data_IF_311604729016
#
_entry.id   IF_311604729016
#
_cell.length_a   1.000
_cell.length_b   1.000
_cell.length_c   1.000
_cell.angle_alpha   90.00
_cell.angle_beta   90.00
_cell.angle_gamma   90.00
#
_symmetry.space_group_name_H-M   'P 1'
#
loop_
_entity.id
_entity.type
_entity.pdbx_description
1 polymer ?
#
# COMPACT_ATOMS: atom_id res chain seq x y z
N UNK A 1 65.91 42.35 -3.27
CA UNK A 1 64.65 42.17 -3.84
C UNK A 1 63.99 40.55 -3.70
N UNK A 2 64.63 39.80 -3.20
CA UNK A 2 64.06 38.42 -2.47
C UNK A 2 62.64 38.63 -1.19
N UNK A 3 63.33 39.45 0.17
CA UNK A 3 62.61 39.95 1.02
C UNK A 3 60.87 40.32 0.45
N UNK A 4 61.39 41.11 -0.69
CA UNK A 4 59.79 41.70 -1.08
C UNK A 4 59.03 40.81 -2.12
N UNK A 5 59.14 39.74 -2.61
CA UNK A 5 58.40 38.68 -3.19
C UNK A 5 57.88 37.48 -1.93
N UNK A 6 58.96 37.32 -0.77
CA UNK A 6 58.51 36.64 0.26
C UNK A 6 57.16 37.59 0.95
N UNK A 7 57.24 38.83 1.08
CA UNK A 7 56.48 39.77 1.68
C UNK A 7 54.89 39.66 0.75
N UNK A 8 54.98 39.53 -0.58
CA UNK A 8 53.95 39.92 -1.03
C UNK A 8 53.01 38.35 -1.55
N UNK A 9 54.22 37.40 -0.99
CA UNK A 9 53.96 35.77 -1.06
C UNK A 9 52.95 35.46 0.35
N UNK A 10 53.75 36.20 1.15
CA UNK A 10 52.80 36.46 2.64
C UNK A 10 51.67 37.04 2.78
N UNK A 11 51.42 38.28 2.38
CA UNK A 11 50.38 38.63 2.03
C UNK A 11 49.19 38.00 1.00
N UNK A 12 49.80 37.22 -0.07
CA UNK A 12 48.88 36.56 -0.84
C UNK A 12 47.96 35.22 0.29
N UNK A 13 48.96 34.77 0.92
CA UNK A 13 48.48 33.38 1.78
C UNK A 13 47.59 34.23 3.09
N UNK A 14 47.93 35.05 3.73
CA UNK A 14 46.86 36.07 4.29
C UNK A 14 45.78 36.30 3.80
N UNK A 15 45.74 36.30 2.19
CA UNK A 15 44.70 37.40 1.68
C UNK A 15 43.47 35.36 1.78
N UNK A 16 44.19 35.28 1.20
CA UNK A 16 43.58 33.63 0.81
C UNK A 16 43.16 32.90 1.92
N UNK A 17 43.67 33.11 3.05
CA UNK A 17 43.42 32.48 4.75
C UNK A 17 41.84 33.38 4.69
N UNK A 18 41.84 34.96 4.67
CA UNK A 18 40.51 35.49 5.03
C UNK A 18 39.75 35.03 3.92
N UNK A 19 39.60 34.73 3.02
CA UNK A 19 38.90 34.88 2.24
C UNK A 19 38.11 33.25 2.48
N UNK A 20 38.76 32.45 2.66
CA UNK A 20 38.89 31.22 3.15
C UNK A 20 37.52 31.19 4.37
N UNK A 21 38.11 32.15 5.53
CA UNK A 21 37.07 32.04 6.73
C UNK A 21 35.86 32.64 6.65
N UNK A 22 35.76 33.73 5.90
CA UNK A 22 34.50 34.52 5.31
C UNK A 22 33.62 33.34 4.67
N UNK A 23 34.40 32.64 3.70
CA UNK A 23 33.42 31.64 3.00
C UNK A 23 32.56 30.76 4.12
N UNK A 24 33.92 30.38 4.79
CA UNK A 24 32.82 29.34 5.74
C UNK A 24 32.26 29.83 6.57
N UNK A 25 32.54 30.57 7.21
CA UNK A 25 31.39 31.47 7.73
C UNK A 25 29.94 31.25 6.64
N UNK A 26 30.08 32.04 5.89
CA UNK A 26 29.03 32.04 5.03
C UNK A 26 28.21 31.04 5.08
N UNK A 27 29.23 29.24 4.75
CA UNK A 27 28.00 27.77 4.48
C UNK A 27 27.45 27.89 6.01
N UNK A 28 28.39 27.99 7.06
CA UNK A 28 27.76 27.75 8.45
C UNK A 28 26.15 28.28 9.11
N UNK A 29 26.17 30.05 8.45
CA UNK A 29 25.02 30.62 8.52
C UNK A 29 23.85 29.93 7.34
N UNK A 30 24.19 29.33 6.59
CA UNK A 30 23.22 28.91 5.49
C UNK A 30 22.97 27.51 6.09
N UNK A 31 23.82 26.53 6.52
CA UNK A 31 23.51 25.75 7.36
C UNK A 31 22.79 25.75 8.52
N UNK A 32 22.80 26.22 9.14
CA UNK A 32 22.18 27.01 10.56
C UNK A 32 20.89 27.26 9.72
N UNK A 33 20.65 28.31 9.09
CA UNK A 33 19.46 28.44 8.26
C UNK A 33 18.41 27.73 7.89
N UNK A 34 18.97 26.69 6.90
CA UNK A 34 18.28 25.42 6.59
C UNK A 34 18.07 24.29 7.61
N UNK A 35 18.65 24.46 8.50
CA UNK A 35 18.46 23.50 9.95
C UNK A 35 17.27 23.94 10.64
N UNK A 36 17.32 25.53 10.70
CA UNK A 36 16.12 26.06 11.41
C UNK A 36 14.77 25.55 10.41
N UNK A 37 14.81 25.69 9.00
CA UNK A 37 13.89 25.55 8.13
C UNK A 37 13.46 24.20 8.51
N UNK A 38 14.29 23.24 8.51
CA UNK A 38 13.99 22.06 8.72
C UNK A 38 13.42 21.50 9.95
N UNK A 39 13.54 22.37 11.09
CA UNK A 39 13.04 22.02 12.33
C UNK A 39 11.22 22.08 12.24
N UNK A 40 11.50 23.93 11.84
CA UNK A 40 10.10 24.63 11.78
C UNK A 40 9.04 23.66 10.59
N UNK A 41 9.34 22.95 9.62
CA UNK A 41 8.82 22.59 8.95
C UNK A 41 8.44 21.13 9.63
N UNK A 42 9.47 20.40 10.45
CA UNK A 42 9.38 19.34 11.37
C UNK A 42 8.61 19.23 12.55
N UNK A 43 8.51 20.11 13.09
CA UNK A 43 7.56 21.04 14.09
C UNK A 43 6.25 20.80 13.44
N UNK A 44 6.25 21.57 12.01
CA UNK A 44 4.43 21.85 11.92
C UNK A 44 4.07 20.10 11.27
N UNK A 45 5.03 19.87 10.98
CA UNK A 45 4.62 18.06 10.25
C UNK A 45 4.13 18.07 11.65
N UNK A 46 4.42 17.85 12.94
CA UNK A 46 4.38 16.91 14.05
C UNK A 46 3.01 17.29 14.50
N UNK A 47 2.76 19.21 14.57
CA UNK A 47 1.45 19.70 14.96
C UNK A 47 0.32 19.06 14.44
N UNK A 48 0.63 18.90 12.95
CA UNK A 48 -0.25 18.09 12.54
C UNK A 48 -0.85 16.93 12.71
N UNK A 49 0.12 15.81 12.45
CA UNK A 49 -0.21 14.41 13.16
C UNK A 49 -0.69 14.66 14.45
N UNK A 50 -0.38 15.30 15.45
CA UNK A 50 -1.21 15.13 16.48
C UNK A 50 -3.12 15.96 16.36
N UNK A 51 -3.13 17.01 15.61
CA UNK A 51 -4.38 17.46 15.60
C UNK A 51 -5.21 16.28 14.70
N UNK A 52 -4.18 15.35 13.54
CA UNK A 52 -5.05 14.58 13.00
C UNK A 52 -5.37 13.09 14.52
N UNK A 53 -4.58 12.88 14.82
CA UNK A 53 -4.94 12.09 15.31
C UNK A 53 -5.92 12.55 16.62
N UNK A 54 -5.85 13.69 17.19
CA UNK A 54 -6.96 14.10 18.37
C UNK A 54 -8.03 13.81 17.01
N UNK A 55 -8.61 14.29 16.49
CA UNK A 55 -9.45 14.13 15.67
C UNK A 55 -10.13 12.98 14.81
N UNK A 56 -9.37 11.72 15.21
CA UNK A 56 -9.25 10.34 14.47
C UNK A 56 -9.78 9.90 15.84
N UNK A 57 -9.13 10.40 16.96
CA UNK A 57 -9.45 9.22 18.60
C UNK A 57 -11.23 10.43 18.78
N UNK A 58 -11.60 11.55 18.77
CA UNK A 58 -12.81 11.82 18.78
C UNK A 58 -13.64 11.28 18.00
N UNK A 59 -13.61 10.56 16.59
CA UNK A 59 -14.44 10.65 15.74
C UNK A 59 -15.01 9.22 15.68
N UNK A 60 -13.95 8.56 16.04
CA UNK A 60 -14.25 7.26 16.95
C UNK A 60 -15.08 6.94 17.98
N UNK A 61 -14.63 8.16 18.99
CA UNK A 61 -15.88 7.84 20.04
C UNK A 61 -16.94 8.14 19.99
N UNK A 62 -17.07 9.48 19.03
CA UNK A 62 -18.56 10.05 18.71
C UNK A 62 -19.65 8.23 17.68
N UNK A 63 -18.73 7.84 17.18
CA UNK A 63 -19.59 6.80 16.65
C UNK A 63 -19.71 5.25 17.35
N UNK A 64 -18.84 5.50 18.40
CA UNK A 64 -19.18 4.55 19.53
C UNK A 64 -20.23 5.05 19.90
N UNK A 65 -20.52 5.98 20.38
CA UNK A 65 -21.78 6.56 20.98
C UNK A 65 -23.08 6.59 19.92
N UNK A 66 -23.04 6.48 19.12
CA UNK A 66 -23.81 6.71 18.45
C UNK A 66 -24.54 5.09 18.22
N UNK A 67 -23.82 4.05 18.43
CA UNK A 67 -23.62 2.48 18.38
C UNK A 67 -24.62 2.42 19.20
N UNK A 68 -24.26 2.47 20.81
CA UNK A 68 -24.89 2.37 21.67
C UNK A 68 -26.12 2.77 21.94
N UNK A 69 -26.43 4.07 21.44
CA UNK A 69 -27.86 4.83 21.05
C UNK A 69 -28.64 3.88 20.38
N UNK A 70 -28.31 3.44 18.78
CA UNK A 70 -28.99 2.84 18.00
C UNK A 70 -29.43 1.55 18.67
N UNK A 71 -28.52 0.87 19.52
CA UNK A 71 -28.82 -0.09 19.99
C UNK A 71 -29.70 -0.49 20.93
N UNK A 72 -29.75 0.55 21.83
CA UNK A 72 -31.16 0.86 23.14
C UNK A 72 -32.14 0.84 22.23
N UNK A 73 -32.21 1.68 21.06
CA UNK A 73 -33.17 1.59 20.43
C UNK A 73 -33.88 0.92 19.44
N UNK A 74 -33.19 -0.17 18.78
CA UNK A 74 -33.13 -1.62 18.51
C UNK A 74 -33.33 -2.51 19.01
N UNK A 75 -33.09 -2.42 21.03
CA UNK A 75 -33.86 -3.31 21.99
C UNK A 75 -35.02 -3.53 22.04
N UNK A 76 -35.45 -1.79 21.78
CA UNK A 76 -36.49 -1.62 22.50
C UNK A 76 -37.93 -1.98 21.57
N UNK A 77 -37.44 -2.59 20.52
CA UNK A 77 -38.64 -3.10 19.33
C UNK A 77 -38.56 -4.14 19.50
N UNK A 78 -39.47 -4.75 19.27
CA UNK A 78 -39.96 -6.77 19.42
C UNK A 78 -39.73 -7.15 18.04
N UNK A 79 -39.43 -7.88 17.68
CA UNK A 79 -39.28 -8.49 16.35
C UNK A 79 -40.37 -9.16 15.45
N UNK A 80 -40.48 -8.16 14.65
CA UNK A 80 -41.58 -8.65 13.21
C UNK A 80 -40.13 -9.27 12.22
N UNK A 81 -40.74 -10.97 12.39
CA UNK A 81 -40.50 -11.96 10.97
C UNK A 81 -40.55 -11.13 10.03
N UNK A 82 -39.41 -11.48 9.29
CA UNK A 82 -39.21 -11.41 7.75
C UNK A 82 -38.19 -12.25 6.75
N UNK A 83 -39.30 -13.49 6.26
CA UNK A 83 -39.08 -14.84 5.99
C UNK A 83 -37.92 -14.63 4.50
N UNK A 84 -37.47 -15.45 4.28
CA UNK A 84 -36.31 -15.28 3.50
C UNK A 84 -37.01 -15.02 1.46
N UNK A 85 -35.70 -14.80 0.63
CA UNK A 85 -35.24 -15.65 -0.41
C UNK A 85 -33.52 -15.08 -0.36
N UNK A 86 -33.00 -15.84 -0.31
CA UNK A 86 -31.17 -15.74 -0.51
C UNK A 86 -31.64 -15.86 -2.33
N UNK A 87 -31.55 -14.57 -2.95
CA UNK A 87 -31.02 -14.75 -4.33
C UNK A 87 -29.51 -14.63 -4.39
N UNK A 88 -28.75 -15.71 -5.26
CA UNK A 88 -27.66 -15.17 -5.23
C UNK A 88 -27.61 -14.71 -6.62
N UNK A 89 -26.90 -12.86 -6.58
CA UNK A 89 -26.92 -12.26 -7.86
C UNK A 89 -25.07 -12.34 -8.17
N UNK A 90 -25.07 -12.39 -9.39
CA UNK A 90 -23.63 -12.74 -9.32
C UNK A 90 -22.52 -11.19 -9.50
N UNK A 91 -21.46 -11.13 -9.51
CA UNK A 91 -20.78 -9.49 -9.75
C UNK A 91 -21.17 -8.86 -10.50
N UNK A 92 -21.79 -7.68 -9.94
CA UNK A 92 -21.99 -6.63 -10.61
C UNK A 92 -22.05 -5.36 -9.73
N UNK A 93 -20.66 -4.83 -9.65
CA UNK A 93 -20.62 -3.32 -8.88
C UNK A 93 -22.01 -2.77 -9.67
N UNK A 94 -22.92 -2.78 -8.76
CA UNK A 94 -24.08 -1.39 -9.52
C UNK A 94 -23.22 0.24 -10.22
N UNK A 95 -23.79 0.02 -11.04
CA UNK A 95 -23.55 1.75 -11.55
C UNK A 95 -24.23 2.71 -10.68
N UNK A 96 -24.94 2.48 -9.98
CA UNK A 96 -25.99 3.17 -8.72
C UNK A 96 -25.01 4.12 -8.06
N UNK A 97 -23.72 4.07 -7.78
CA UNK A 97 -22.96 4.18 -6.83
C UNK A 97 -22.80 6.60 -6.54
N UNK A 98 -23.24 6.70 -7.89
CA UNK A 98 -22.99 8.42 -8.06
C UNK A 98 -23.85 8.83 -8.67
N UNK A 99 -25.41 8.52 -8.91
CA UNK A 99 -26.35 8.64 -10.17
C UNK A 99 -27.15 10.07 -9.33
N UNK A 100 -27.24 9.91 -8.06
CA UNK A 100 -27.47 11.18 -7.29
C UNK A 100 -26.71 12.44 -7.13
N UNK A 101 -25.57 12.20 -7.49
CA UNK A 101 -24.37 13.18 -6.49
C UNK A 101 -24.24 13.93 -7.51
N UNK A 102 -25.10 14.53 -8.91
CA UNK A 102 -24.86 15.28 -9.96
C UNK A 102 -24.90 17.08 -9.57
N UNK A 103 -25.55 16.91 -8.82
CA UNK A 103 -26.10 18.10 -8.26
C UNK A 103 -26.28 19.25 -7.20
N UNK A 104 -25.09 18.45 -6.47
CA UNK A 104 -24.75 18.91 -5.20
C UNK A 104 -23.84 20.38 -5.73
N UNK A 105 -24.45 21.38 -5.14
CA UNK A 105 -24.20 23.00 -4.88
C UNK A 105 -22.90 22.91 -4.16
N UNK A 106 -21.80 23.40 -4.62
CA UNK A 106 -20.41 23.46 -4.11
C UNK A 106 -19.01 23.73 -4.85
N UNK A 107 -17.83 23.72 -4.16
CA UNK A 107 -16.58 23.56 -4.80
C UNK A 107 -16.02 22.83 -5.30
N UNK A 108 -15.24 22.45 -5.81
CA UNK A 108 -14.51 20.76 -6.54
C UNK A 108 -14.60 20.51 -5.23
N UNK A 109 -14.43 18.67 -5.40
CA UNK A 109 -14.19 17.81 -4.07
C UNK A 109 -13.43 16.14 -4.97
N UNK A 110 -12.91 15.87 -4.09
CA UNK A 110 -12.28 14.50 -4.74
C UNK A 110 -13.95 13.32 -3.52
N UNK A 111 -14.07 12.77 -4.21
CA UNK A 111 -15.57 12.28 -3.86
C UNK A 111 -14.87 10.50 -4.39
N UNK A 112 -15.34 9.73 -3.04
CA UNK A 112 -14.61 8.23 -3.18
C UNK A 112 -15.80 7.53 -2.19
N UNK A 113 -16.81 6.95 -2.63
CA UNK A 113 -17.72 5.78 -2.50
C UNK A 113 -17.61 4.63 -2.11
N UNK A 114 -17.38 4.14 -1.17
CA UNK A 114 -17.02 3.00 -0.46
C UNK A 114 -17.91 1.70 -0.25
N UNK A 115 -18.38 0.64 -0.75
CA UNK A 115 -19.41 -0.22 -0.92
C UNK A 115 -18.99 -1.39 -0.37
N UNK A 116 -19.54 -2.41 -1.15
CA UNK A 116 -19.03 -3.91 -0.11
C UNK A 116 -17.72 -4.41 -0.25
N UNK A 117 -17.23 -5.01 0.84
CA UNK A 117 -16.56 -5.84 1.00
C UNK A 117 -16.04 -7.31 1.64
N UNK A 118 -14.64 -7.87 1.56
CA UNK A 118 -14.28 -9.08 1.98
C UNK A 118 -13.75 -9.17 2.50
N UNK A 119 -13.81 -9.53 4.11
CA UNK A 119 -12.20 -9.24 5.25
C UNK A 119 -11.98 -10.98 5.03
N UNK A 120 -11.16 -11.72 5.32
CA UNK A 120 -10.69 -12.64 5.27
C UNK A 120 -10.50 -12.73 7.13
N UNK A 121 -11.08 -14.23 7.69
CA UNK A 121 -11.22 -14.48 8.96
C UNK A 121 -9.91 -14.96 9.71
N UNK A 122 -8.60 -14.67 9.24
CA UNK A 122 -7.25 -14.65 10.02
C UNK A 122 -7.35 -12.83 9.98
N UNK A 123 -7.65 -12.38 9.51
CA UNK A 123 -7.87 -10.66 9.94
C UNK A 123 -7.85 -10.86 11.42
N UNK A 124 -8.67 -11.63 11.95
CA UNK A 124 -9.41 -11.67 13.28
C UNK A 124 -9.08 -12.22 14.46
N UNK A 125 -8.55 -13.77 14.00
CA UNK A 125 -7.78 -13.87 14.90
C UNK A 125 -6.36 -13.47 15.44
N UNK A 126 -5.90 -12.46 14.50
CA UNK A 126 -4.98 -11.26 14.97
C UNK A 126 -5.43 -10.24 16.11
N UNK A 127 -6.72 -10.18 16.37
CA UNK A 127 -7.37 -9.08 16.99
C UNK A 127 -6.50 -9.65 18.78
N UNK A 128 -6.43 -8.55 19.65
CA UNK A 128 -6.29 -8.82 20.75
C UNK A 128 -7.31 -9.35 21.73
N UNK A 129 -7.48 -11.15 21.46
CA UNK A 129 -8.85 -12.15 22.14
C UNK A 129 -8.19 -11.29 23.36
N UNK A 130 -9.35 -10.95 24.24
CA UNK A 130 -9.95 -10.48 25.61
C UNK A 130 -9.45 -11.98 26.20
N UNK A 131 -8.32 -11.52 26.56
CA UNK A 131 -8.02 -12.28 27.95
C UNK A 131 -8.62 -12.43 29.43
N UNK A 132 -10.09 -13.16 29.29
CA UNK A 132 -10.34 -13.35 30.12
C UNK A 132 -10.20 -14.79 29.87
N UNK A 133 -9.62 -15.26 31.10
CA UNK A 133 -8.61 -16.34 31.43
C UNK A 133 -10.19 -17.81 31.37
N UNK A 134 -9.37 -18.52 30.74
CA UNK A 134 -10.75 -19.84 30.15
C UNK A 134 -11.63 -19.96 29.09
N UNK A 135 -11.41 -19.10 28.00
CA UNK A 135 -12.14 -19.72 27.13
C UNK A 135 -11.42 -19.77 25.83
N UNK A 136 -11.63 -20.79 25.20
CA UNK A 136 -10.86 -21.64 24.25
C UNK A 136 -11.51 -20.85 23.29
N UNK A 137 -10.79 -20.66 22.07
CA UNK A 137 -10.43 -20.11 20.58
C UNK A 137 -12.02 -20.33 20.29
N UNK A 138 -12.69 -19.61 20.14
CA UNK A 138 -14.20 -19.91 19.70
C UNK A 138 -13.65 -18.47 18.97
N UNK A 139 -14.38 -18.15 17.37
CA UNK A 139 -14.34 -17.41 16.48
C UNK A 139 -15.69 -16.56 16.92
N UNK A 140 -14.95 -15.15 17.33
CA UNK A 140 -16.71 -14.42 17.60
C UNK A 140 -17.94 -14.79 16.57
N UNK A 141 -19.30 -14.64 17.28
CA UNK A 141 -20.03 -14.84 15.98
C UNK A 141 -20.41 -14.32 15.04
N UNK A 142 -19.98 -14.45 13.78
CA UNK A 142 -20.41 -13.75 12.67
C UNK A 142 -21.63 -12.06 12.75
N UNK A 143 -21.86 -11.46 13.65
CA UNK A 143 -22.59 -10.39 14.17
C UNK A 143 -21.64 -9.49 15.40
N UNK A 144 -20.73 -10.33 16.06
CA UNK A 144 -20.09 -9.66 16.97
C UNK A 144 -18.76 -8.36 16.38
N UNK A 145 -18.77 -8.57 15.51
CA UNK A 145 -17.24 -7.49 14.76
C UNK A 145 -18.27 -6.59 13.83
N UNK A 146 -17.84 -5.56 13.95
CA UNK A 146 -18.01 -4.40 13.17
C UNK A 146 -16.69 -3.93 12.52
N UNK A 147 -17.09 -3.41 11.26
CA UNK A 147 -15.65 -2.59 11.03
C UNK A 147 -15.96 -1.27 10.67
N UNK A 148 -15.32 -0.26 9.99
CA UNK A 148 -15.49 0.98 9.73
C UNK A 148 -14.14 1.42 8.91
N UNK A 149 -13.78 1.97 7.44
CA UNK A 149 -12.89 2.14 6.78
C UNK A 149 -13.04 3.99 6.98
N UNK A 150 -11.88 4.20 7.36
CA UNK A 150 -10.80 5.49 7.57
C UNK A 150 -10.50 6.28 6.61
N UNK A 151 -10.67 7.23 5.56
CA UNK A 151 -9.53 7.42 4.56
C UNK A 151 -8.65 8.89 4.68
N UNK A 152 -7.97 9.30 4.87
CA UNK A 152 -6.86 10.17 5.00
C UNK A 152 -6.41 10.56 3.58
N UNK A 153 -7.00 12.72 3.29
CA UNK A 153 -6.72 12.68 2.08
C UNK A 153 -6.12 14.06 2.30
N UNK A 154 -4.92 14.68 1.70
CA UNK A 154 -4.44 15.61 2.31
C UNK A 154 -4.54 16.43 3.31
N UNK A 155 -5.25 17.87 3.59
CA UNK A 155 -5.57 18.23 4.59
C UNK A 155 -6.98 18.62 5.04
N UNK A 156 -7.63 17.89 4.79
CA UNK A 156 -8.78 17.54 5.03
C UNK A 156 -9.08 16.54 6.25
N UNK A 157 -10.53 16.05 7.06
CA UNK A 157 -10.91 16.20 8.12
C UNK A 157 -10.69 14.26 7.64
N UNK A 158 -10.45 13.28 8.46
CA UNK A 158 -10.76 11.90 8.18
C UNK A 158 -11.56 11.68 7.83
N UNK A 159 -12.06 11.02 6.37
CA UNK A 159 -13.22 10.80 6.49
C UNK A 159 -13.86 9.28 6.68
N UNK A 160 -14.52 9.03 7.32
CA UNK A 160 -15.23 7.57 7.98
C UNK A 160 -16.36 7.16 7.06
N UNK A 161 -16.11 6.12 6.87
CA UNK A 161 -17.38 5.13 6.51
C UNK A 161 -18.12 4.74 7.52
N UNK A 162 -19.57 4.78 7.37
CA UNK A 162 -20.85 3.92 8.38
C UNK A 162 -19.90 2.66 8.72
N UNK A 163 -20.54 2.30 9.85
CA UNK A 163 -19.98 1.42 10.17
C UNK A 163 -20.44 -0.30 9.85
N UNK A 164 -20.12 -0.99 9.35
CA UNK A 164 -20.53 -2.18 8.83
C UNK A 164 -19.94 -3.74 9.85
N UNK A 165 -21.18 -4.59 9.93
CA UNK A 165 -20.66 -5.84 10.74
C UNK A 165 -20.58 -7.03 9.63
N UNK A 166 -19.44 -7.81 10.40
CA UNK A 166 -19.34 -9.25 9.28
C UNK A 166 -18.25 -9.12 8.89
N UNK A 167 -18.09 -10.71 7.91
CA UNK A 167 -16.82 -10.67 6.93
C UNK A 167 -17.08 -10.28 5.95
N UNK A 168 -18.59 -10.17 5.51
CA UNK A 168 -19.00 -9.04 4.19
C UNK A 168 -19.49 -8.05 4.49
N UNK A 169 -18.75 -6.71 4.98
CA UNK A 169 -19.14 -5.46 5.22
C UNK A 169 -19.97 -4.87 4.17
N UNK A 170 -21.31 -3.84 4.14
CA UNK A 170 -21.34 -3.25 3.17
C UNK A 170 -21.77 -1.59 4.02
N UNK A 171 -21.13 -1.26 3.13
CA UNK A 171 -20.24 0.25 3.68
C UNK A 171 -21.09 1.51 2.93
N UNK A 172 -21.40 1.35 1.77
CA UNK A 172 -22.44 1.77 0.54
C UNK A 172 -22.23 3.24 1.52
N UNK A 173 -20.89 3.71 1.73
CA UNK A 173 -20.59 5.13 1.97
C UNK A 173 -19.77 6.35 0.81
N UNK A 174 -20.43 7.15 1.06
CA UNK A 174 -19.69 8.46 0.21
C UNK A 174 -18.82 9.50 1.16
N UNK A 175 -17.83 9.85 1.11
CA UNK A 175 -16.65 10.03 1.84
C UNK A 175 -16.28 11.82 1.21
N UNK A 176 -16.38 12.73 0.90
CA UNK A 176 -16.35 14.03 0.03
C UNK A 176 -15.12 14.44 0.79
N UNK A 177 -13.39 14.83 0.00
CA UNK A 177 -13.12 15.96 0.59
C UNK A 177 -12.71 16.90 -0.33
N UNK A 178 -12.90 18.26 0.52
CA UNK A 178 -12.88 19.49 -0.43
C UNK A 178 -14.14 20.69 0.39
N UNK A 179 -14.35 21.12 -0.04
CA UNK A 179 -14.27 21.89 -1.57
C UNK A 179 -12.66 22.19 -1.76
N UNK A 180 -12.08 22.59 -2.91
CA UNK A 180 -10.69 22.79 -3.06
C UNK A 180 -10.99 23.49 -4.55
N UNK A 181 -9.97 24.25 -4.45
CA UNK A 181 -9.79 25.16 -5.78
C UNK A 181 -8.56 24.64 -6.34
N UNK A 182 -8.54 24.17 -7.53
CA UNK A 182 -8.19 23.46 -8.33
C UNK A 182 -6.96 24.43 -8.87
N UNK A 183 -5.80 24.05 -8.10
CA UNK A 183 -4.21 24.93 -9.23
C UNK A 183 -3.76 24.02 -9.12
N UNK A 184 -2.36 24.24 -9.92
CA UNK A 184 -0.76 23.52 -10.06
C UNK A 184 -0.27 22.32 -8.70
N UNK A 185 -0.44 22.78 -7.44
CA UNK A 185 -0.17 22.02 -6.93
C UNK A 185 -1.42 20.71 -6.17
N UNK A 186 -2.55 21.18 -6.46
CA UNK A 186 -3.65 19.86 -6.21
C UNK A 186 -3.53 19.34 -7.45
N UNK A 187 -3.26 19.42 -8.96
CA UNK A 187 -2.81 18.97 -10.21
C UNK A 187 -1.58 17.71 -9.77
N UNK A 188 -0.34 18.64 -9.37
CA UNK A 188 0.70 17.93 -9.05
C UNK A 188 0.42 17.01 -8.13
N UNK A 189 -0.77 17.26 -6.89
CA UNK A 189 -0.59 15.90 -5.50
C UNK A 189 -1.26 15.18 -5.81
N UNK A 190 -2.76 15.27 -7.30
CA UNK A 190 -3.34 14.06 -7.56
C UNK A 190 -2.65 13.48 -8.87
N UNK A 191 -1.25 14.07 -8.92
CA UNK A 191 -0.40 12.77 -10.21
C UNK A 191 0.26 12.15 -9.31
N UNK A 192 0.91 12.75 -8.23
CA UNK A 192 1.57 11.61 -7.21
C UNK A 192 1.34 11.46 -6.02
N UNK A 193 0.19 11.61 -5.78
CA UNK A 193 -0.37 11.52 -3.97
C UNK A 193 -1.37 10.30 -4.25
N UNK A 194 -1.97 9.79 -3.01
CA UNK A 194 -2.96 9.25 -3.17
C UNK A 194 -3.46 9.45 -1.67
N UNK A 195 -4.81 8.63 -1.63
CA UNK A 195 -5.77 8.11 -0.69
C UNK A 195 -5.10 7.32 0.30
N UNK A 196 -4.96 7.77 1.43
CA UNK A 196 -4.46 6.52 2.54
C UNK A 196 -5.59 5.93 3.40
N UNK A 197 -6.18 4.85 2.86
CA UNK A 197 -7.25 3.97 3.88
C UNK A 197 -6.94 3.15 4.84
N UNK A 198 -7.76 3.57 5.95
CA UNK A 198 -7.29 2.07 7.44
C UNK A 198 -8.89 1.65 7.29
N UNK A 199 -8.50 0.07 7.30
CA UNK A 199 -9.80 -0.50 7.99
C UNK A 199 -9.72 -0.62 9.38
N UNK A 200 -10.68 -0.48 10.03
CA UNK A 200 -11.00 -0.50 11.77
C UNK A 200 -11.70 -1.65 11.86
N UNK A 201 -11.46 -2.36 12.75
CA UNK A 201 -12.49 -3.13 13.53
C UNK A 201 -12.91 -3.75 15.05
N UNK A 202 -13.48 -2.97 15.64
CA UNK A 202 -14.13 -2.92 16.69
C UNK A 202 -14.97 -4.51 17.30
N UNK A 203 -14.94 -5.08 18.67
CA UNK A 203 -15.83 -6.00 19.17
C UNK A 203 -17.18 -4.91 19.64
N UNK A 204 -18.46 -5.72 19.12
CA UNK A 204 -19.55 -4.62 19.70
C UNK A 204 -19.71 -4.63 20.90
N UNK A 205 -18.81 -5.17 22.36
CA UNK A 205 -19.11 -4.98 23.35
C UNK A 205 -17.96 -4.03 23.85
N UNK A 206 -16.96 -4.14 23.34
CA UNK A 206 -15.56 -3.37 23.24
C UNK A 206 -15.27 -1.56 23.18
N UNK A 207 -14.57 -1.70 24.05
CA UNK A 207 -13.99 0.30 23.45
C UNK A 207 -12.82 0.58 22.44
N UNK A 208 -12.13 -0.54 22.57
CA UNK A 208 -11.06 -0.62 21.75
C UNK A 208 -11.14 -0.78 20.29
N UNK A 209 -10.46 -0.30 19.57
CA UNK A 209 -10.46 0.18 17.87
C UNK A 209 -9.38 -0.56 17.78
N UNK A 210 -8.91 -1.42 16.92
CA UNK A 210 -8.14 -2.27 16.33
C UNK A 210 -8.04 -1.66 14.64
N UNK A 211 -6.41 -1.46 14.36
CA UNK A 211 -6.07 -1.50 13.10
C UNK A 211 -6.20 -2.80 12.51
N UNK A 212 -6.93 -3.27 11.33
CA UNK A 212 -6.71 -4.77 10.71
C UNK A 212 -5.91 -4.27 9.61
N UNK A 213 -6.04 -3.57 8.78
CA UNK A 213 -4.96 -3.23 7.80
C UNK A 213 -5.04 -2.14 6.67
N UNK A 214 -4.38 -1.45 6.20
CA UNK A 214 -3.98 -0.06 5.39
C UNK A 214 -4.19 -0.18 3.62
N UNK A 215 -5.07 0.53 3.28
CA UNK A 215 -4.57 0.14 1.49
C UNK A 215 -4.56 2.03 0.82
N UNK A 216 -4.07 1.97 -0.25
CA UNK A 216 -3.75 3.06 -0.77
C UNK A 216 -4.40 3.35 -2.57
N UNK A 217 -4.87 4.26 -2.90
CA UNK A 217 -5.59 4.66 -3.98
C UNK A 217 -5.04 5.68 -4.65
N UNK A 218 -4.18 5.11 -5.34
CA UNK A 218 -3.87 6.24 -6.45
C UNK A 218 -4.47 7.44 -7.05
N UNK A 219 -4.22 8.35 -6.98
CA UNK A 219 -4.74 9.07 -7.96
C UNK A 219 -4.79 9.48 -9.24
N UNK A 220 -3.88 9.37 -9.60
CA UNK A 220 -3.08 9.62 -11.16
C UNK A 220 -4.45 9.48 -12.01
N UNK A 221 -4.89 8.05 -11.90
CA UNK A 221 -6.12 7.94 -13.23
C UNK A 221 -7.09 8.67 -13.09
N UNK A 222 -7.50 10.00 -11.92
CA UNK A 222 -8.57 10.97 -12.16
C UNK A 222 -8.20 12.30 -12.55
N UNK A 223 -7.10 11.89 -13.47
CA UNK A 223 -6.63 13.51 -14.46
C UNK A 223 -6.69 12.63 -16.09
N UNK A 224 -6.88 11.98 -16.32
CA UNK A 224 -7.28 10.93 -17.63
C UNK A 224 -8.77 11.48 -17.76
N UNK A 225 -8.91 13.35 -17.91
CA UNK A 225 -10.20 14.18 -18.40
C UNK A 225 -10.51 14.24 -19.86
N UNK A 226 -11.02 13.52 -20.51
CA UNK A 226 -11.15 14.04 -21.77
C UNK A 226 -12.81 14.59 -22.36
N UNK A 227 -12.48 15.34 -23.54
CA UNK A 227 -14.15 16.21 -23.47
C UNK A 227 -15.32 14.95 -24.15
N UNK A 228 -15.03 13.95 -23.80
CA UNK A 228 -15.92 13.02 -23.98
C UNK A 228 -16.41 12.53 -22.69
N UNK A 229 -15.14 12.00 -21.81
CA UNK A 229 -15.44 12.25 -20.33
C UNK A 229 -14.77 13.06 -19.39
N UNK A 230 -15.72 13.90 -18.99
CA UNK A 230 -15.05 15.40 -18.37
C UNK A 230 -14.53 15.07 -17.13
N UNK A 231 -15.14 13.73 -16.44
CA UNK A 231 -15.07 13.69 -15.03
C UNK A 231 -15.18 11.99 -14.26
N UNK A 232 -13.96 11.58 -15.10
CA UNK A 232 -13.62 10.51 -15.25
C UNK A 232 -13.98 9.94 -13.56
N UNK A 233 -14.81 8.40 -13.98
CA UNK A 233 -15.18 7.76 -12.30
C UNK A 233 -14.33 6.36 -12.45
N UNK A 234 -13.16 6.54 -11.61
CA UNK A 234 -12.28 5.24 -11.34
C UNK A 234 -12.61 4.30 -10.23
N UNK A 235 -12.98 3.28 -10.55
CA UNK A 235 -13.29 2.11 -10.11
C UNK A 235 -12.50 0.96 -10.13
N UNK A 236 -12.48 0.31 -8.41
CA UNK A 236 -11.82 -1.09 -8.58
C UNK A 236 -12.02 -1.41 -6.89
N UNK A 237 -11.11 -2.14 -6.37
CA UNK A 237 -11.01 -3.09 -4.83
C UNK A 237 -10.00 -2.29 -4.46
N UNK A 238 -9.88 -2.10 -3.35
CA UNK A 238 -8.86 -1.61 -2.34
C UNK A 238 -8.62 -2.78 -1.68
N UNK A 239 -7.23 -3.35 -1.94
CA UNK A 239 -6.50 -4.36 -0.78
C UNK A 239 -6.19 -4.10 -0.15
N UNK A 240 -6.56 -4.35 1.63
CA UNK A 240 -5.64 -3.80 2.25
C UNK A 240 -4.62 -4.48 3.61
N UNK A 241 -3.76 -4.48 3.22
CA UNK A 241 -2.82 -5.36 3.99
C UNK A 241 -2.89 -5.69 5.63
N UNK A 242 -1.99 -6.46 6.21
CA UNK A 242 -2.18 -6.42 7.53
C UNK A 242 -0.60 -5.45 7.72
N UNK A 243 -0.94 -5.16 9.26
CA UNK A 243 -0.66 -4.08 9.88
C UNK A 243 0.89 -4.64 10.16
N UNK A 244 0.77 -5.80 10.77
CA UNK A 244 2.18 -6.92 11.21
C UNK A 244 2.77 -7.24 9.62
N UNK A 245 1.91 -7.64 8.35
CA UNK A 245 2.63 -8.28 7.53
C UNK A 245 1.81 -7.44 6.13
N UNK A 246 2.95 -6.85 5.51
CA UNK A 246 2.22 -6.42 4.37
C UNK A 246 2.29 -6.90 3.38
N UNK A 247 2.61 -8.03 3.42
CA UNK A 247 2.44 -9.24 2.30
C UNK A 247 1.35 -9.82 2.47
N UNK A 248 0.24 -9.95 3.33
CA UNK A 248 -0.95 -10.74 3.84
C UNK A 248 -2.05 -9.48 3.78
N UNK A 249 -2.57 -10.45 2.27
CA UNK A 249 -3.80 -9.17 2.34
C UNK A 249 -5.19 -9.94 3.13
N UNK A 250 -5.39 -8.60 3.91
CA UNK A 250 -6.46 -9.14 4.61
C UNK A 250 -8.25 -8.85 4.97
N UNK A 251 -8.33 -8.16 3.59
CA UNK A 251 -9.21 -7.69 3.15
C UNK A 251 -9.29 -7.13 1.72
N UNK A 252 -10.72 -6.94 0.58
CA UNK A 252 -10.68 -6.84 -0.33
C UNK A 252 -11.95 -5.73 -0.37
N UNK A 253 -12.18 -4.40 -0.47
CA UNK A 253 -13.34 -3.31 -0.58
C UNK A 253 -13.25 -3.10 -1.89
N UNK A 254 -14.38 -2.73 -2.22
CA UNK A 254 -14.63 -2.31 -4.03
C UNK A 254 -15.02 -0.94 -3.84
N UNK A 255 -14.31 0.60 -4.29
CA UNK A 255 -14.42 1.86 -4.39
C UNK A 255 -15.25 2.34 -5.85
N UNK A 256 -15.42 3.52 -5.99
CA UNK A 256 -15.42 4.52 -6.68
C UNK A 256 -15.25 6.05 -6.27
N UNK A 257 -14.30 6.21 -6.79
CA UNK A 257 -13.64 7.46 -6.96
C UNK A 257 -13.84 8.96 -8.28
N UNK A 258 -14.19 10.11 -8.04
CA UNK A 258 -14.39 10.63 -9.03
C UNK A 258 -13.93 12.22 -8.68
N UNK A 259 -13.79 12.87 -9.36
CA UNK A 259 -13.79 14.22 -9.52
C UNK A 259 -15.34 14.92 -9.23
N UNK A 260 -15.83 16.30 -8.28
CA UNK A 260 -16.85 16.35 -8.25
C UNK A 260 -17.29 17.32 -9.52
N UNK A 261 -16.36 17.96 -9.71
CA UNK A 261 -16.84 19.14 -11.42
C UNK A 261 -15.40 18.46 -12.26
N UNK A 262 -15.88 18.88 -13.60
CA UNK A 262 -14.51 18.27 -14.46
C UNK A 262 -13.85 19.15 -14.67
N UNK A 263 -12.41 19.04 -14.24
CA UNK A 263 -11.16 19.77 -14.06
C UNK A 263 -10.38 19.92 -15.63
N UNK A 264 -10.68 19.93 -16.66
CA UNK A 264 -10.50 19.64 -18.06
C UNK A 264 -9.95 20.91 -18.25
N UNK A 265 -10.42 22.42 -18.11
CA UNK A 265 -9.90 23.39 -18.28
C UNK A 265 -8.23 24.27 -17.47
N UNK A 266 -8.92 23.27 -16.11
CA UNK A 266 -7.27 23.59 -15.09
C UNK A 266 -6.51 22.64 -15.64
N UNK A 267 -6.48 21.81 -16.20
CA UNK A 267 -5.54 20.36 -16.79
C UNK A 267 -5.13 21.17 -18.17
N UNK A 268 -5.69 21.78 -18.90
CA UNK A 268 -5.46 22.55 -19.94
C UNK A 268 -4.09 23.80 -19.30
N UNK A 269 -4.97 24.30 -18.63
CA UNK A 269 -4.06 25.85 -17.82
C UNK A 269 -2.67 25.20 -17.39
N UNK A 270 -2.26 24.41 -16.74
CA UNK A 270 -1.44 23.56 -16.01
C UNK A 270 -0.60 23.39 -16.95
N UNK A 271 -1.13 22.58 -18.00
CA UNK A 271 -0.07 21.94 -19.33
C UNK A 271 0.71 22.69 -19.96
N UNK A 272 -0.65 24.03 -20.31
CA UNK A 272 -0.12 25.25 -21.11
C UNK A 272 1.47 25.87 -19.86
N UNK A 273 1.09 26.33 -18.83
CA UNK A 273 1.93 26.49 -18.05
C UNK A 273 3.29 25.75 -17.88
N UNK A 274 3.05 24.91 -17.49
CA UNK A 274 4.21 23.93 -17.29
C UNK A 274 5.51 22.88 -18.42
N UNK A 275 4.81 23.47 -19.56
CA UNK A 275 4.80 22.67 -21.02
C UNK A 275 4.97 20.76 -21.23
N UNK A 276 4.18 20.96 -19.99
CA UNK A 276 4.25 19.57 -20.30
C UNK A 276 2.75 18.84 -19.20
N UNK A 277 2.47 17.32 -19.45
CA UNK A 277 1.26 16.92 -19.12
C UNK A 277 1.45 16.59 -17.61
N UNK A 278 0.24 16.59 -16.94
CA UNK A 278 0.74 15.95 -15.43
C UNK A 278 1.48 14.74 -15.33
N UNK A 279 0.84 13.66 -16.18
CA UNK A 279 1.35 12.24 -16.44
C UNK A 279 2.74 12.46 -16.72
N UNK A 280 3.15 13.21 -17.88
CA UNK A 280 4.52 13.64 -17.93
C UNK A 280 5.29 14.22 -17.34
N UNK A 281 4.85 15.04 -16.42
CA UNK A 281 5.45 15.41 -14.92
C UNK A 281 6.01 14.65 -14.21
N UNK A 282 5.13 13.97 -14.05
CA UNK A 282 5.63 12.77 -12.83
C UNK A 282 6.27 12.02 -13.54
N UNK A 283 6.24 11.88 -14.71
CA UNK A 283 7.53 10.83 -15.15
C UNK A 283 8.58 11.24 -15.61
N UNK A 284 8.96 12.78 -15.87
CA UNK A 284 10.51 13.40 -15.70
C UNK A 284 10.81 13.45 -14.11
N UNK A 285 9.46 13.70 -12.90
CA UNK A 285 10.16 13.81 -11.85
C UNK A 285 10.24 12.67 -10.66
N UNK A 286 10.23 11.41 -10.97
CA UNK A 286 10.26 10.31 -11.17
C UNK A 286 11.38 9.75 -11.62
N UNK A 287 11.34 9.94 -12.80
CA UNK A 287 12.55 9.83 -13.78
C UNK A 287 13.68 10.92 -13.40
N UNK A 288 13.79 11.83 -12.21
CA UNK A 288 14.60 12.66 -12.11
C UNK A 288 15.33 12.74 -11.02
N UNK A 289 14.70 12.14 -10.08
CA UNK A 289 15.29 12.12 -8.50
C UNK A 289 15.95 10.95 -8.13
N UNK A 290 16.93 9.82 -8.26
CA UNK A 290 17.30 8.92 -7.59
C UNK A 290 18.11 8.12 -8.06
N UNK A 291 19.35 7.70 -7.73
CA UNK A 291 19.78 6.22 -8.44
C UNK A 291 19.55 5.47 -7.81
N UNK A 292 19.68 4.37 -8.47
CA UNK A 292 19.48 3.05 -8.61
C UNK A 292 18.47 2.60 -10.01
N UNK A 293 19.28 1.43 -10.19
CA UNK A 293 19.49 0.84 -11.41
C UNK A 293 18.04 0.61 -12.23
N UNK A 294 17.49 1.40 -12.96
CA UNK A 294 16.85 1.39 -13.83
C UNK A 294 16.57 0.33 -15.39
N UNK A 295 15.36 -0.27 -15.16
CA UNK A 295 14.85 -0.92 -16.21
C UNK A 295 15.38 -0.32 -17.13
N UNK A 296 15.46 -1.02 -18.26
CA UNK A 296 16.23 -0.51 -19.70
C UNK A 296 15.04 0.06 -20.60
N UNK A 297 14.96 1.20 -21.23
CA UNK A 297 14.13 1.79 -21.61
C UNK A 297 12.77 0.91 -23.17
N UNK A 298 13.39 -0.32 -22.96
CA UNK A 298 12.15 -1.36 -23.43
C UNK A 298 11.94 -2.01 -22.69
N UNK A 299 11.81 -2.18 -21.46
CA UNK A 299 11.48 -3.14 -20.34
C UNK A 299 9.95 -1.94 -19.28
N UNK A 300 10.20 -1.07 -18.98
CA UNK A 300 9.47 0.09 -18.41
C UNK A 300 8.24 0.00 -19.43
N UNK A 301 7.58 -0.43 -18.41
CA UNK A 301 5.88 -0.48 -18.44
C UNK A 301 5.27 -1.64 -19.49
N UNK A 302 6.09 -2.26 -19.95
CA UNK A 302 5.81 -3.05 -21.15
C UNK A 302 5.08 -4.80 -19.69
N UNK A 303 4.04 -5.51 -20.30
CA UNK A 303 3.45 -6.42 -19.62
C UNK A 303 4.76 -7.70 -20.08
N UNK A 304 5.59 -7.79 -19.85
CA UNK A 304 6.53 -9.33 -20.09
C UNK A 304 6.31 -10.53 -19.40
N UNK A 305 6.99 -11.90 -20.32
CA UNK A 305 6.70 -13.32 -19.33
C UNK A 305 8.25 -13.40 -18.68
N UNK A 306 7.89 -13.22 -16.94
CA UNK A 306 9.52 -13.81 -16.22
C UNK A 306 9.33 -15.39 -16.81
N UNK A 307 9.97 -15.82 -17.18
CA UNK A 307 10.14 -17.28 -16.85
C UNK A 307 11.20 -17.65 -15.74
N UNK A 308 10.49 -18.69 -15.25
CA UNK A 308 11.24 -19.10 -14.01
C UNK A 308 11.91 -20.83 -14.24
N UNK A 309 12.78 -21.40 -14.47
CA UNK A 309 12.88 -22.47 -14.39
C UNK A 309 13.71 -23.43 -13.04
N UNK A 310 13.05 -24.29 -12.74
CA UNK A 310 13.45 -24.56 -11.56
C UNK A 310 14.05 -26.08 -11.92
N UNK A 311 15.23 -26.45 -11.80
CA UNK A 311 15.94 -27.26 -13.36
C UNK A 311 15.75 -28.64 -12.00
N UNK A 312 17.23 -28.47 -11.14
CA UNK A 312 17.40 -29.36 -10.18
C UNK A 312 17.59 -29.45 -8.18
N UNK A 313 17.69 -29.41 -7.33
CA UNK A 313 18.06 -29.35 -6.42
C UNK A 313 18.55 -30.75 -5.87
N UNK A 314 19.31 -30.80 -5.35
CA UNK A 314 20.50 -31.85 -4.97
C UNK A 314 21.39 -31.56 -3.80
N UNK A 315 21.96 -32.74 -2.74
CA UNK A 315 22.11 -32.66 -1.72
C UNK A 315 21.47 -32.87 -0.37
N UNK A 316 20.05 -32.63 -0.43
CA UNK A 316 19.18 -32.40 0.61
C UNK A 316 19.54 -33.22 1.93
N UNK A 317 19.23 -32.56 3.17
CA UNK A 317 19.63 -33.52 4.16
C UNK A 317 17.92 -32.93 5.10
N UNK A 318 17.53 -34.37 5.14
CA UNK A 318 17.10 -34.59 6.46
C UNK A 318 16.38 -33.25 7.76
N UNK A 319 15.45 -33.14 7.53
CA UNK A 319 16.05 -31.77 8.96
C UNK A 319 15.50 -32.88 10.58
N UNK A 320 15.08 -34.20 10.46
CA UNK A 320 14.21 -34.81 11.48
C UNK A 320 15.57 -36.41 11.51
N UNK A 321 15.88 -36.60 12.87
CA UNK A 321 16.79 -37.39 13.28
C UNK A 321 16.11 -38.83 12.80
N UNK A 322 17.18 -39.56 12.43
CA UNK A 322 16.84 -40.71 11.85
C UNK A 322 16.08 -40.88 10.83
N UNK A 323 15.63 -40.24 9.78
CA UNK A 323 14.97 -40.02 8.95
C UNK A 323 16.54 -40.14 7.76
N UNK A 324 15.78 -41.05 6.42
CA UNK A 324 16.94 -41.46 5.64
C UNK A 324 16.78 -40.12 4.34
N UNK A 325 17.76 -39.94 3.99
CA UNK A 325 17.50 -38.93 2.77
C UNK A 325 16.44 -39.43 1.76
N UNK A 326 16.59 -40.99 1.41
CA UNK A 326 15.39 -41.47 0.34
C UNK A 326 14.67 -41.14 0.70
N UNK A 327 13.79 -40.81 2.04
CA UNK A 327 12.29 -40.91 2.48
C UNK A 327 12.02 -39.45 2.15
N UNK A 328 12.85 -38.46 1.79
CA UNK A 328 12.42 -36.86 1.26
C UNK A 328 11.44 -36.92 0.21
N UNK A 329 10.14 -36.05 0.81
CA UNK A 329 9.42 -35.59 -0.33
C UNK A 329 9.62 -34.15 -0.42
N UNK A 330 10.92 -33.98 -1.16
CA UNK A 330 10.92 -32.11 -1.81
C UNK A 330 10.00 -31.71 -2.67
N UNK A 331 9.61 -30.22 -2.43
CA UNK A 331 9.16 -29.48 -3.44
C UNK A 331 9.41 -28.13 -3.34
N UNK A 332 9.39 -27.22 -4.21
CA UNK A 332 10.11 -26.26 -3.79
C UNK A 332 8.83 -24.82 -4.55
N UNK A 333 8.82 -23.87 -3.93
CA UNK A 333 7.57 -23.19 -3.70
C UNK A 333 8.83 -21.79 -3.90
N UNK A 334 8.08 -20.65 -4.92
CA UNK A 334 8.53 -19.41 -4.82
C UNK A 334 7.32 -18.08 -5.26
N UNK A 335 7.33 -17.48 -5.15
CA UNK A 335 6.42 -15.93 -4.84
C UNK A 335 6.96 -14.75 -6.12
N UNK A 336 6.18 -14.28 -6.83
CA UNK A 336 6.92 -12.84 -8.01
C UNK A 336 5.70 -12.08 -7.05
N UNK A 337 6.00 -11.05 -7.03
CA UNK A 337 5.27 -9.72 -6.36
C UNK A 337 4.06 -9.54 -6.96
N UNK A 338 2.57 -9.65 -6.62
CA UNK A 338 1.61 -9.33 -7.10
C UNK A 338 0.99 -10.87 -7.82
N UNK A 339 1.37 -11.98 -7.45
CA UNK A 339 1.31 -13.00 -8.53
C UNK A 339 1.14 -14.29 -7.01
N UNK A 340 0.29 -15.31 -7.66
CA UNK A 340 -0.07 -16.35 -6.76
C UNK A 340 1.75 -17.11 -6.61
N UNK A 341 1.91 -17.50 -5.18
CA UNK A 341 2.97 -18.57 -5.27
C UNK A 341 2.87 -20.26 -6.42
N UNK A 342 4.13 -20.19 -6.54
CA UNK A 342 4.30 -21.52 -7.44
C UNK A 342 4.76 -22.50 -6.80
N UNK A 343 4.19 -23.75 -6.98
CA UNK A 343 4.66 -24.88 -6.49
C UNK A 343 4.88 -25.72 -7.72
N UNK A 344 6.08 -26.51 -7.31
CA UNK A 344 6.74 -27.21 -8.57
C UNK A 344 5.94 -28.57 -7.84
N UNK A 345 5.85 -29.42 -8.55
CA UNK A 345 5.41 -31.39 -8.24
C UNK A 345 6.42 -31.84 -7.03
N UNK A 346 5.95 -32.17 -6.14
CA UNK A 346 6.74 -32.78 -5.12
C UNK A 346 7.29 -34.60 -5.71
N UNK A 347 8.92 -34.28 -5.75
CA UNK A 347 9.44 -35.55 -5.83
C UNK A 347 10.03 -36.52 -4.89
N UNK A 348 10.44 -37.43 -4.76
CA UNK A 348 11.12 -38.27 -3.94
C UNK A 348 12.61 -38.38 -3.83
N UNK A 349 12.95 -38.26 -2.40
CA UNK A 349 14.86 -38.80 -2.51
C UNK A 349 15.48 -37.64 -2.54
N UNK A 350 17.07 -36.85 -2.28
CA UNK A 350 17.94 -35.78 -2.04
C UNK A 350 17.83 -35.41 -2.93
N UNK A 351 18.02 -35.86 -4.44
CA UNK A 351 18.33 -35.36 -5.42
C UNK A 351 17.44 -35.30 -6.67
N UNK A 352 16.70 -34.05 -6.74
CA UNK A 352 15.37 -34.32 -7.49
C UNK A 352 15.69 -32.86 -9.06
N UNK A 353 15.32 -33.95 -9.98
CA UNK A 353 15.30 -32.67 -10.80
C UNK A 353 13.87 -32.37 -11.26
N UNK A 354 13.55 -31.38 -11.62
CA UNK A 354 12.11 -31.31 -11.67
C UNK A 354 11.95 -30.72 -12.29
N UNK A 355 12.54 -29.89 -13.39
CA UNK A 355 12.55 -29.88 -14.91
C UNK A 355 10.99 -28.50 -15.06
N UNK A 356 10.67 -28.07 -13.90
CA UNK A 356 10.20 -27.27 -14.38
C UNK A 356 10.16 -25.86 -14.46
N UNK A 357 8.91 -25.24 -15.54
CA UNK A 357 9.17 -24.22 -16.21
C UNK A 357 7.83 -23.26 -15.69
N UNK A 358 7.79 -22.23 -15.15
CA UNK A 358 6.27 -21.18 -14.69
C UNK A 358 7.23 -19.85 -15.25
N UNK A 359 5.73 -19.86 -16.28
CA UNK A 359 5.57 -18.79 -16.76
C UNK A 359 4.53 -17.52 -16.33
N UNK A 360 4.97 -16.16 -15.56
CA UNK A 360 4.29 -15.56 -15.41
C UNK A 360 4.32 -13.86 -15.82
N UNK A 361 3.21 -13.39 -16.29
CA UNK A 361 3.31 -12.13 -17.05
C UNK A 361 3.23 -11.14 -16.02
N UNK A 362 4.58 -10.20 -15.85
CA UNK A 362 4.72 -9.05 -15.01
C UNK A 362 4.68 -7.87 -15.76
N UNK A 363 4.09 -6.63 -14.82
CA UNK A 363 4.02 -5.24 -15.70
C UNK A 363 5.70 -4.86 -14.61
N UNK A 364 6.49 -4.43 -15.56
CA UNK A 364 7.57 -3.55 -15.77
C UNK A 364 7.25 -2.19 -14.94
N UNK A 365 6.73 -2.28 -13.46
CA UNK A 365 6.56 -1.02 -12.90
C UNK A 365 6.92 -0.51 -11.98
N UNK A 366 6.86 0.47 -11.03
CA UNK A 366 7.84 0.95 -9.98
C UNK A 366 7.56 -0.31 -8.70
N UNK A 367 6.67 -0.58 -8.82
CA UNK A 367 6.76 -1.97 -7.99
C UNK A 367 7.20 -3.20 -7.95
N UNK A 368 7.23 -3.83 -9.24
CA UNK A 368 8.72 -4.52 -9.43
C UNK A 368 9.54 -4.40 -9.87
N UNK A 369 10.37 -2.94 -10.07
CA UNK A 369 11.59 -2.85 -9.56
C UNK A 369 11.93 -2.55 -8.37
N UNK A 370 11.30 -1.89 -7.63
CA UNK A 370 11.58 -2.07 -6.22
C UNK A 370 11.97 -3.39 -5.85
N UNK A 371 10.95 -4.16 -5.88
CA UNK A 371 10.94 -5.48 -5.56
C UNK A 371 12.17 -6.73 -6.02
N UNK A 372 12.27 -6.02 -7.04
CA UNK A 372 13.66 -6.95 -7.46
C UNK A 372 14.79 -5.75 -7.59
N UNK A 373 15.00 -4.92 -7.08
CA UNK A 373 16.48 -4.40 -6.25
C UNK A 373 16.00 -4.85 -4.52
N UNK A 374 14.86 -4.92 -4.03
CA UNK A 374 14.90 -4.76 -2.57
C UNK A 374 15.52 -6.84 -2.15
N UNK A 375 15.82 -7.55 -3.02
CA UNK A 375 16.33 -8.84 -2.84
C UNK A 375 15.65 -10.00 -3.57
N UNK A 376 14.71 -9.54 -4.46
CA UNK A 376 13.90 -10.31 -5.63
C UNK A 376 13.49 -11.52 -5.34
N UNK A 377 13.97 -12.75 -6.01
CA UNK A 377 12.83 -13.86 -5.40
C UNK A 377 13.74 -14.98 -4.88
N UNK A 378 12.87 -15.30 -3.57
CA UNK A 378 13.26 -16.22 -3.32
C UNK A 378 12.32 -17.69 -3.34
N UNK A 379 13.00 -18.41 -3.32
CA UNK A 379 12.58 -20.11 -3.51
C UNK A 379 12.87 -20.68 -2.29
N UNK A 380 11.93 -21.59 -1.81
CA UNK A 380 11.81 -22.22 -0.25
C UNK A 380 11.86 -24.06 -0.79
N UNK A 381 12.70 -24.69 -0.25
CA UNK A 381 12.46 -26.25 -0.72
C UNK A 381 11.93 -26.83 0.39
N UNK A 382 10.85 -27.79 0.27
CA UNK A 382 10.20 -28.05 1.86
C UNK A 382 10.38 -29.34 1.62
N UNK A 383 9.94 -30.25 2.63
CA UNK A 383 9.44 -31.70 2.60
C UNK A 383 8.20 -31.84 2.74
N UNK A 384 7.45 -32.51 2.18
CA UNK A 384 5.84 -32.64 2.04
C UNK A 384 5.40 -34.16 3.34
N UNK A 385 6.91 -34.82 3.18
CA UNK A 385 6.81 -36.08 4.11
C UNK A 385 6.56 -35.74 5.51
N UNK A 386 6.81 -34.07 5.96
CA UNK A 386 6.64 -33.54 7.22
C UNK A 386 5.25 -33.23 7.81
N UNK A 387 4.68 -34.02 8.66
CA UNK A 387 3.54 -33.03 9.24
C UNK A 387 3.38 -31.67 9.91
N UNK A 388 2.76 -31.29 9.13
CA UNK A 388 1.99 -29.71 9.46
C UNK A 388 1.65 -29.82 11.13
N UNK A 389 3.19 -29.37 12.09
CA UNK A 389 2.92 -29.16 13.07
C UNK A 389 3.48 -28.45 13.91
N UNK A 390 3.49 -26.72 13.07
CA UNK A 390 3.89 -25.55 13.91
C UNK A 390 3.77 -24.55 13.25
N UNK A 391 3.89 -23.35 14.18
CA UNK A 391 3.59 -21.91 13.07
C UNK A 391 5.27 -21.60 12.52
N UNK A 392 6.25 -22.09 13.39
CA UNK A 392 7.37 -21.34 12.58
C UNK A 392 7.61 -22.17 11.02
N UNK A 393 8.60 -21.57 10.26
CA UNK A 393 9.24 -21.94 9.03
C UNK A 393 10.33 -23.45 9.11
N UNK A 394 10.99 -23.56 10.30
CA UNK A 394 11.60 -24.84 10.52
C UNK A 394 10.27 -25.90 11.08
N UNK A 395 8.95 -25.56 11.14
CA UNK A 395 8.26 -26.89 11.74
C UNK A 395 7.78 -26.93 10.09
N UNK A 396 7.88 -26.19 9.36
CA UNK A 396 6.98 -26.40 8.20
C UNK A 396 7.76 -27.92 6.92
N UNK A 397 8.88 -27.56 7.68
CA UNK A 397 9.71 -28.78 6.85
C UNK A 397 10.82 -27.99 6.00
N UNK A 398 10.99 -26.85 6.29
CA UNK A 398 11.84 -26.24 5.51
C UNK A 398 13.19 -26.65 5.62
N UNK A 399 13.79 -27.57 3.75
CA UNK A 399 15.15 -28.17 3.96
C UNK A 399 16.26 -26.57 3.21
N UNK A 400 15.85 -26.20 2.46
CA UNK A 400 16.93 -24.69 2.13
C UNK A 400 15.95 -23.63 1.67
N UNK A 401 16.82 -22.44 1.63
CA UNK A 401 16.66 -21.75 1.10
C UNK A 401 17.51 -20.90 -0.18
N UNK A 402 17.01 -20.55 -0.88
CA UNK A 402 17.76 -19.66 -2.26
C UNK A 402 17.07 -18.75 -2.62
N UNK A 403 18.60 -17.50 -2.74
CA UNK A 403 17.55 -15.69 -3.01
C UNK A 403 18.40 -15.83 -4.32
N UNK A 404 17.43 -15.28 -5.47
CA UNK A 404 18.13 -15.38 -6.97
C UNK A 404 17.68 -13.19 -7.04
N UNK A 405 18.69 -12.71 -6.86
CA UNK A 405 18.48 -11.18 -7.33
C UNK A 405 18.48 -11.50 -9.19
N UNK A 406 16.86 -10.67 -8.84
CA UNK A 406 16.68 -10.63 -10.19
C UNK A 406 16.69 -9.06 -10.74
N UNK A 407 17.71 -8.07 -9.79
CA UNK A 407 17.50 -7.11 -10.85
C UNK A 407 18.57 -7.24 -11.66
N UNK A 408 19.14 -8.21 -11.88
CA UNK A 408 19.93 -8.13 -13.53
C UNK A 408 19.12 -7.99 -14.31
N UNK A 409 17.92 -8.70 -14.33
CA UNK A 409 16.86 -8.63 -15.15
C UNK A 409 16.27 -7.51 -15.98
N UNK A 410 16.87 -6.41 -14.74
CA UNK A 410 15.81 -5.18 -15.44
C UNK A 410 17.38 -4.13 -16.39
N UNK A 411 18.28 -4.55 -16.45
CA UNK A 411 19.92 -3.94 -16.93
C UNK A 411 20.35 -4.73 -18.10
N UNK A 412 20.05 -6.45 -18.01
CA UNK A 412 20.54 -6.58 -19.28
C UNK A 412 19.82 -6.73 -20.51
N UNK A 413 20.67 -6.41 -21.29
CA UNK A 413 19.90 -5.84 -22.67
C UNK A 413 19.93 -7.00 -23.59
N UNK A 414 20.34 -8.79 -23.27
CA UNK A 414 19.99 -9.41 -24.05
C UNK A 414 18.65 -10.12 -24.08
N UNK A 415 17.48 -9.52 -24.52
CA UNK A 415 16.55 -9.75 -24.30
C UNK A 415 15.70 -9.67 -26.28
N UNK A 416 15.90 -10.38 -26.67
CA UNK A 416 15.71 -10.54 -28.13
C UNK A 416 14.49 -12.06 -28.13
#
# INVERSE_FOLDING_TARGET
>A
DELGQELRALQEVCQRERDITKDLRSMHRLDLDELGLQIQVTMASTESCRKLAADRERRVQEMQVQLVKRREHAQAQPARLRDGTIQRSPDVVSEGGFSELSDVTGGNALDLYITVGRVEERAFLELPQQQGAGALLEVPPEGALVTLVLAEFMHCDVGSTETAAGLRPRYDSLLSFGPFEVGDAQVEHFARGAVRLELQAFSATGTAAYVLGRAILPLAALLDCTPKDANPVVAGTLCFASETDSRVQIAAIHYKARWRKPIIQELQDYTARRGMSPAAAVAATIYGAGAGARACAGLADAAKALLVHVVSVSGLVPSLPGMMPEQLQPYVTYEVSGHKAHFTKTMMGPNCAFEDVSRTIVRVDADFCRWAEAGGMQLLVFDASQPHAGPTEEQLGLLGEARIDVSQLLTSLDCS
#
